data_IF_052184934824
#
_entry.id   IF_052184934824
#
_cell.length_a   1.000
_cell.length_b   1.000
_cell.length_c   1.000
_cell.angle_alpha   90.00
_cell.angle_beta   90.00
_cell.angle_gamma   90.00
#
_symmetry.space_group_name_H-M   'P 1'
#
loop_
_entity.id
_entity.type
_entity.pdbx_description
1 polymer ?
#
# COMPACT_ATOMS: atom_id res chain seq x y z
N UNK A 1 -23.57 -4.88 2.64
CA UNK A 1 -22.21 -5.75 2.08
C UNK A 1 -21.66 -5.24 2.84
N UNK A 2 -20.91 -5.56 4.54
CA UNK A 2 -20.23 -5.22 5.31
C UNK A 2 -18.61 -4.84 4.70
N UNK A 3 -18.11 -5.40 3.73
CA UNK A 3 -16.65 -5.00 3.33
C UNK A 3 -16.79 -3.67 2.69
N UNK A 4 -17.60 -3.07 2.46
CA UNK A 4 -17.40 -1.85 1.35
C UNK A 4 -17.68 -0.81 2.81
N UNK A 5 -18.17 -1.12 4.07
CA UNK A 5 -18.60 0.33 4.65
C UNK A 5 -16.60 -0.16 5.74
N UNK A 6 -16.67 -1.35 5.97
CA UNK A 6 -14.83 -1.17 6.16
C UNK A 6 -13.77 -0.61 5.42
N UNK A 7 -13.87 -0.57 4.24
CA UNK A 7 -12.91 0.20 3.13
C UNK A 7 -12.88 1.86 3.12
N UNK A 8 -13.94 2.17 3.65
CA UNK A 8 -14.04 4.16 3.77
C UNK A 8 -14.39 4.38 5.10
N UNK A 9 -14.19 4.32 6.04
CA UNK A 9 -14.23 5.17 7.31
C UNK A 9 -12.43 5.73 7.57
N UNK A 10 -12.66 6.80 6.46
CA UNK A 10 -11.42 7.75 6.07
C UNK A 10 -12.12 9.02 6.54
N UNK A 11 -12.40 9.13 7.79
CA UNK A 11 -12.81 10.40 8.38
C UNK A 11 -11.68 11.51 8.20
N UNK A 12 -10.44 11.08 7.97
CA UNK A 12 -9.65 11.68 7.37
C UNK A 12 -8.58 11.10 6.48
N UNK A 13 -8.25 11.43 5.40
CA UNK A 13 -7.50 10.90 4.04
C UNK A 13 -6.24 11.19 4.68
N UNK A 14 -5.02 10.02 5.27
CA UNK A 14 -4.20 9.79 5.73
C UNK A 14 -2.94 10.59 4.83
N UNK A 15 -1.86 11.48 5.48
CA UNK A 15 -1.29 12.57 4.76
C UNK A 15 -0.46 11.97 3.61
N UNK A 16 0.42 12.18 2.72
CA UNK A 16 1.11 11.46 2.27
C UNK A 16 2.33 10.54 2.56
N UNK A 17 2.80 11.45 3.50
CA UNK A 17 3.93 11.20 4.72
C UNK A 17 3.83 9.62 5.61
N UNK A 18 2.03 9.68 5.92
CA UNK A 18 1.67 8.28 6.52
C UNK A 18 1.56 7.00 5.95
N UNK A 19 1.11 7.49 4.37
CA UNK A 19 0.88 6.46 3.44
C UNK A 19 2.44 5.69 3.05
N UNK A 20 3.68 6.70 3.18
CA UNK A 20 4.81 6.44 2.91
C UNK A 20 5.60 5.30 3.69
N UNK A 21 5.23 5.86 5.43
CA UNK A 21 5.40 4.89 6.35
C UNK A 21 4.88 3.81 6.35
N UNK A 22 3.35 3.83 6.17
CA UNK A 22 2.88 2.38 6.37
C UNK A 22 3.25 1.35 5.25
N UNK A 23 3.23 2.10 4.01
CA UNK A 23 3.88 1.46 2.70
C UNK A 23 5.72 1.12 3.25
N UNK A 24 5.97 1.48 3.88
CA UNK A 24 7.62 0.81 3.56
C UNK A 24 7.63 0.43 4.97
N UNK A 25 6.28 0.09 6.20
CA UNK A 25 6.38 -0.88 6.39
C UNK A 25 5.85 -2.88 6.36
N UNK A 26 4.78 -2.10 5.36
CA UNK A 26 4.30 -3.41 4.60
C UNK A 26 5.47 -4.16 3.61
N UNK A 27 6.60 -3.25 2.39
CA UNK A 27 6.99 -3.82 2.18
C UNK A 27 8.48 -4.53 2.80
N UNK A 28 8.92 -4.48 4.26
CA UNK A 28 9.35 -4.93 4.78
C UNK A 28 9.18 -6.07 5.44
N UNK A 29 7.46 -6.09 5.43
CA UNK A 29 7.27 -7.23 5.98
C UNK A 29 6.72 -8.24 4.57
N UNK A 30 6.59 -7.87 3.46
CA UNK A 30 6.30 -8.71 2.52
C UNK A 30 7.38 -9.28 2.05
N UNK A 31 8.67 -8.77 2.34
CA UNK A 31 10.52 -9.03 2.20
C UNK A 31 10.43 -9.98 2.81
N UNK A 32 10.39 -10.43 4.44
CA UNK A 32 10.56 -10.99 4.88
C UNK A 32 9.35 -12.20 4.89
N UNK A 33 8.57 -12.17 3.93
CA UNK A 33 7.49 -13.45 3.75
C UNK A 33 7.94 -14.10 2.45
N UNK A 34 8.91 -13.53 1.77
CA UNK A 34 9.42 -14.04 0.80
C UNK A 34 9.11 -13.31 -0.38
N UNK A 35 8.07 -12.21 -0.62
CA UNK A 35 7.73 -11.52 -1.62
C UNK A 35 9.15 -10.58 -2.48
N UNK A 36 8.97 -10.71 -3.73
CA UNK A 36 9.47 -10.07 -4.40
C UNK A 36 9.40 -8.59 -4.28
N UNK A 37 10.17 -7.79 -4.38
CA UNK A 37 10.94 -6.77 -3.76
C UNK A 37 10.04 -5.45 -5.02
N UNK A 38 9.58 -6.18 -6.22
CA UNK A 38 8.78 -5.27 -6.99
C UNK A 38 7.39 -5.49 -6.89
N UNK A 39 6.99 -6.24 -5.88
CA UNK A 39 5.80 -6.46 -5.83
C UNK A 39 4.76 -4.97 -5.57
N UNK A 40 5.27 -4.32 -4.84
CA UNK A 40 4.37 -2.55 -4.66
C UNK A 40 5.77 -1.68 -5.51
N UNK A 41 5.38 -1.72 -6.33
CA UNK A 41 5.83 -0.11 -7.50
C UNK A 41 5.34 1.25 -7.07
N UNK A 42 6.41 2.18 -7.23
CA UNK A 42 5.83 3.83 -7.07
C UNK A 42 5.44 3.75 -8.51
N UNK A 43 4.24 4.78 -8.32
CA UNK A 43 4.12 5.28 -9.83
C UNK A 43 3.95 6.80 -9.79
N UNK A 44 4.79 7.28 -10.63
CA UNK A 44 5.17 8.83 -10.37
C UNK A 44 4.08 9.78 -10.61
N UNK A 45 3.49 10.91 -9.65
CA UNK A 45 2.32 11.70 -9.65
C UNK A 45 0.65 10.85 -9.46
N UNK A 46 1.01 9.37 -9.52
CA UNK A 46 -0.10 8.71 -8.81
C UNK A 46 -0.04 7.67 -7.47
N UNK A 47 0.65 7.70 -7.28
CA UNK A 47 0.79 6.72 -5.94
C UNK A 47 1.58 5.89 -5.96
N UNK A 48 0.85 4.66 -5.29
CA UNK A 48 1.51 2.84 -5.27
C UNK A 48 0.82 2.34 -6.05
N UNK A 49 1.27 0.75 -6.56
CA UNK A 49 0.45 -0.01 -7.11
C UNK A 49 1.07 -1.12 -6.72
N UNK A 50 0.53 -1.79 -6.46
CA UNK A 50 0.85 -3.73 -6.90
C UNK A 50 1.17 -3.70 -8.42
N UNK A 51 2.14 -5.03 -8.38
CA UNK A 51 2.54 -5.31 -9.93
C UNK A 51 2.02 -6.35 -10.49
N UNK A 52 0.78 -6.29 -11.65
CA UNK A 52 0.14 -7.16 -12.30
C UNK A 52 0.66 -8.06 -12.94
N UNK A 53 2.16 -7.97 -13.05
CA UNK A 53 3.21 -8.56 -13.75
C UNK A 53 3.94 -9.47 -12.66
N UNK A 54 3.83 -10.07 -11.56
CA UNK A 54 4.20 -10.89 -10.53
C UNK A 54 3.91 -12.56 -10.90
#
# INVERSE_FOLDING_TARGET
>A
SVILEQLWCFEEMPEEETVKVHLQSLRKKLKTAGAPHNLIENVYGLGYRLNPYL
#
